data_IF_437138172120
#
_entry.id   IF_437138172120
#
_cell.length_a   1.000
_cell.length_b   1.000
_cell.length_c   1.000
_cell.angle_alpha   90.00
_cell.angle_beta   90.00
_cell.angle_gamma   90.00
#
_symmetry.space_group_name_H-M   'P 1'
#
loop_
_entity.id
_entity.type
_entity.pdbx_description
1 polymer ?
#
# COMPACT_ATOMS: atom_id res chain seq x y z
N UNK A 1 -10.55 6.94 30.79
CA UNK A 1 -10.15 5.88 29.74
C UNK A 1 -8.88 5.54 30.79
N UNK A 2 -8.60 4.45 30.29
CA UNK A 2 -8.02 3.31 31.16
C UNK A 2 -6.80 2.98 29.66
N UNK A 3 -5.81 2.97 30.45
CA UNK A 3 -4.74 2.33 29.40
C UNK A 3 -4.39 0.95 28.85
N UNK A 4 -5.35 0.12 29.24
CA UNK A 4 -5.93 -0.78 28.83
C UNK A 4 -6.90 -0.35 27.31
N UNK A 5 -7.72 0.58 27.87
CA UNK A 5 -8.86 0.82 26.71
C UNK A 5 -8.10 1.63 25.70
N UNK A 6 -6.94 2.75 25.98
CA UNK A 6 -6.34 3.07 24.73
C UNK A 6 -5.61 2.28 24.14
N UNK A 7 -4.70 0.91 24.45
CA UNK A 7 -4.47 -0.05 24.11
C UNK A 7 -5.11 -0.52 22.41
N UNK A 8 -6.03 -0.92 23.32
CA UNK A 8 -7.03 -2.05 22.35
C UNK A 8 -7.68 -0.88 21.28
N UNK A 9 -7.47 0.58 21.21
CA UNK A 9 -7.95 1.78 20.28
C UNK A 9 -7.07 1.30 19.42
N UNK A 10 -6.00 1.46 19.85
CA UNK A 10 -4.67 1.81 18.63
C UNK A 10 -4.49 0.59 17.85
N UNK A 11 -4.92 -0.91 18.39
CA UNK A 11 -4.84 -1.68 18.01
C UNK A 11 -5.85 -1.89 16.54
N UNK A 12 -7.39 -1.31 17.37
CA UNK A 12 -8.31 -1.71 16.06
C UNK A 12 -7.73 -0.41 15.15
N UNK A 13 -7.03 0.62 14.92
CA UNK A 13 -6.16 1.82 14.06
C UNK A 13 -5.91 0.83 13.17
N UNK A 14 -4.68 0.30 13.76
CA UNK A 14 -3.48 -0.46 12.80
C UNK A 14 -4.06 -1.34 12.12
N UNK A 15 -4.91 -2.04 12.70
CA UNK A 15 -6.25 -3.16 11.43
C UNK A 15 -6.73 -2.29 10.55
N UNK A 16 -6.73 -1.27 10.85
CA UNK A 16 -7.56 -0.02 9.27
C UNK A 16 -6.47 0.02 8.13
N UNK A 17 -5.23 0.49 8.55
CA UNK A 17 -4.26 0.91 7.86
C UNK A 17 -4.47 -0.28 6.45
N UNK A 18 -4.41 0.83 5.52
CA UNK A 18 -4.90 -0.18 3.91
C UNK A 18 -3.80 -0.55 2.90
N UNK A 19 -3.13 -1.52 4.28
CA UNK A 19 -1.99 -2.47 2.87
C UNK A 19 -2.58 -3.31 2.10
N UNK A 20 -3.47 -3.80 2.59
CA UNK A 20 -3.82 -5.11 1.33
C UNK A 20 -4.33 -4.87 -0.23
N UNK A 21 -4.93 -3.34 0.12
CA UNK A 21 -5.54 -2.93 -1.25
C UNK A 21 -4.37 -2.56 -2.07
N UNK A 22 -3.28 -2.44 -1.46
CA UNK A 22 -2.45 -1.92 -2.48
C UNK A 22 -1.47 -3.30 -3.60
N UNK A 23 -1.91 -4.63 -3.38
CA UNK A 23 -1.52 -5.44 -3.62
C UNK A 23 -2.44 -5.97 -5.46
N UNK A 24 -3.55 -5.50 -4.94
CA UNK A 24 -4.61 -5.50 -5.61
C UNK A 24 -4.70 -4.63 -6.92
N UNK A 25 -4.15 -3.29 -6.28
CA UNK A 25 -3.79 -2.36 -7.11
C UNK A 25 -2.80 -2.99 -8.51
N UNK A 26 -1.10 -3.25 -7.84
CA UNK A 26 -0.37 -3.54 -8.54
C UNK A 26 -1.10 -4.75 -9.34
N UNK A 27 -2.01 -5.49 -9.32
CA UNK A 27 -2.40 -6.50 -10.17
C UNK A 27 -2.87 -5.77 -11.55
N UNK A 28 -3.83 -4.76 -10.69
CA UNK A 28 -4.79 -4.18 -12.27
C UNK A 28 -3.80 -3.43 -12.88
N UNK A 29 -3.29 -2.74 -12.53
CA UNK A 29 -1.85 -2.01 -13.28
C UNK A 29 -1.26 -2.94 -14.52
N UNK A 30 -0.88 -4.02 -13.72
CA UNK A 30 0.25 -5.03 -14.81
C UNK A 30 -0.74 -5.20 -15.62
N UNK A 31 -2.25 -5.81 -15.36
CA UNK A 31 -3.42 -6.02 -16.78
C UNK A 31 -3.48 -4.69 -17.35
N UNK A 32 -3.70 -3.83 -17.08
CA UNK A 32 -3.85 -2.33 -17.78
C UNK A 32 -2.91 -2.12 -18.59
N UNK A 33 -1.23 -2.59 -18.48
CA UNK A 33 -0.31 -2.28 -18.99
C UNK A 33 -0.10 -3.30 -20.71
N UNK A 34 -0.37 -4.97 -19.55
CA UNK A 34 -0.37 -5.71 -20.86
C UNK A 34 -1.65 -5.32 -21.68
N UNK A 35 -2.89 -4.78 -21.92
CA UNK A 35 -3.96 -4.44 -22.53
C UNK A 35 -3.34 -3.12 -23.29
N UNK A 36 -2.50 -1.84 -23.02
CA UNK A 36 -2.58 -0.93 -23.83
C UNK A 36 -1.02 -1.56 -24.00
N UNK A 37 -0.05 -2.14 -24.03
CA UNK A 37 0.57 -2.94 -24.98
C UNK A 37 0.21 -3.89 -26.08
N UNK A 38 -0.99 -4.64 -25.40
CA UNK A 38 -1.45 -5.17 -27.13
C UNK A 38 -2.38 -4.46 -27.97
N UNK A 39 -2.70 -3.21 -27.34
CA UNK A 39 -3.66 -2.18 -28.24
C UNK A 39 -2.61 -1.49 -29.37
N UNK A 40 -1.58 -0.96 -28.24
CA UNK A 40 -0.85 0.47 -29.07
C UNK A 40 0.32 -0.26 -29.59
N UNK A 41 0.78 -2.03 -29.82
CA UNK A 41 1.89 -2.38 -30.60
C UNK A 41 3.47 -2.06 -29.80
N UNK A 42 4.43 -2.07 -30.47
CA UNK A 42 5.50 -1.17 -30.43
C UNK A 42 5.36 0.05 -31.00
N UNK A 43 4.93 1.21 -30.52
CA UNK A 43 4.93 2.56 -30.76
C UNK A 43 5.66 3.31 -29.42
N UNK A 44 5.63 4.59 -30.07
CA UNK A 44 6.31 5.29 -28.95
C UNK A 44 5.36 5.82 -27.74
N UNK A 45 3.99 5.58 -28.06
CA UNK A 45 2.94 5.68 -27.22
C UNK A 45 2.87 5.11 -26.17
N UNK A 46 2.89 3.56 -26.90
CA UNK A 46 3.56 2.20 -26.27
C UNK A 46 4.52 2.26 -24.47
N UNK A 47 5.72 2.75 -25.49
CA UNK A 47 6.48 3.30 -24.19
C UNK A 47 6.26 3.77 -23.44
N UNK A 48 5.83 5.92 -23.14
CA UNK A 48 5.30 6.27 -22.56
C UNK A 48 3.99 6.03 -21.48
N UNK A 49 3.36 4.88 -22.06
CA UNK A 49 2.53 4.35 -20.97
C UNK A 49 2.90 3.51 -20.40
N UNK A 50 3.97 2.08 -20.55
CA UNK A 50 4.63 1.89 -19.82
C UNK A 50 5.44 2.37 -18.89
N UNK A 51 5.90 3.51 -19.45
CA UNK A 51 7.01 3.97 -18.46
C UNK A 51 5.76 5.02 -17.31
N UNK A 52 4.84 5.27 -17.64
CA UNK A 52 3.59 5.61 -16.50
C UNK A 52 3.09 4.35 -15.44
N UNK A 53 3.12 3.44 -16.37
CA UNK A 53 2.46 2.32 -15.50
C UNK A 53 3.51 1.83 -14.83
N UNK A 54 4.48 2.00 -14.94
CA UNK A 54 6.10 1.59 -14.27
C UNK A 54 5.98 2.68 -12.86
N UNK A 55 6.07 3.45 -13.24
CA UNK A 55 6.62 4.61 -12.25
C UNK A 55 4.90 4.44 -11.31
N UNK A 56 3.87 4.45 -11.09
CA UNK A 56 2.79 4.10 -10.47
C UNK A 56 3.06 2.82 -9.65
N UNK A 57 3.88 1.81 -10.25
CA UNK A 57 3.95 0.41 -9.64
C UNK A 57 5.08 0.90 -8.24
N UNK A 58 6.04 1.47 -8.58
CA UNK A 58 7.16 2.00 -7.76
C UNK A 58 6.59 2.98 -6.68
N UNK A 59 5.54 3.91 -7.11
CA UNK A 59 4.91 4.48 -6.02
C UNK A 59 4.07 3.65 -5.28
N UNK A 60 3.38 2.94 -5.72
CA UNK A 60 2.26 1.87 -4.89
C UNK A 60 3.75 1.10 -3.56
N UNK A 61 4.76 0.91 -4.41
CA UNK A 61 5.26 -0.40 -3.57
C UNK A 61 5.85 0.89 -2.29
N UNK A 62 6.34 2.08 -2.56
CA UNK A 62 6.99 2.92 -1.55
C UNK A 62 5.70 2.96 -0.77
N UNK A 63 4.36 3.40 -0.83
CA UNK A 63 3.08 3.82 -0.29
C UNK A 63 3.09 2.46 0.20
N UNK A 64 3.26 1.47 0.29
CA UNK A 64 2.92 0.32 0.98
C UNK A 64 3.92 0.09 2.23
N UNK A 65 5.19 -0.13 1.68
CA UNK A 65 6.34 -0.12 2.90
C UNK A 65 6.07 1.12 4.17
N UNK A 66 5.92 2.34 3.66
CA UNK A 66 5.38 3.34 4.43
C UNK A 66 3.98 3.15 5.45
N UNK A 67 2.89 2.86 4.81
CA UNK A 67 2.07 2.24 5.48
C UNK A 67 1.97 1.45 6.57
N UNK A 68 2.88 0.07 6.09
CA UNK A 68 3.18 -1.12 6.80
C UNK A 68 3.91 -0.87 7.73
N UNK A 69 5.35 0.15 7.93
CA UNK A 69 6.19 1.17 8.83
C UNK A 69 4.68 1.83 9.61
N UNK A 70 4.00 2.80 9.42
CA UNK A 70 2.80 3.33 10.00
C UNK A 70 2.28 2.48 10.81
N UNK A 71 1.66 0.91 10.73
CA UNK A 71 0.91 0.01 11.07
C UNK A 71 1.74 -0.56 12.03
N UNK A 72 3.00 -0.49 12.30
CA UNK A 72 3.93 -1.36 13.16
C UNK A 72 4.42 -0.52 14.49
N UNK A 73 4.78 0.58 14.06
CA UNK A 73 5.05 1.75 14.83
C UNK A 73 3.19 2.05 15.82
N UNK A 74 2.10 1.92 15.10
CA UNK A 74 0.86 2.14 15.93
C UNK A 74 0.84 1.06 17.05
N UNK A 75 1.00 -0.73 16.18
CA UNK A 75 1.12 -2.03 17.08
C UNK A 75 2.12 -1.64 18.41
N UNK A 76 3.26 -1.11 18.08
CA UNK A 76 4.23 -0.78 18.73
C UNK A 76 3.82 -0.17 20.14
N UNK A 77 3.23 1.08 19.94
CA UNK A 77 2.57 1.85 20.75
C UNK A 77 1.12 1.31 21.75
N UNK A 78 0.82 0.28 21.23
CA UNK A 78 -0.68 -0.24 21.56
C UNK A 78 0.01 -1.09 22.68
N UNK A 79 1.25 -1.96 22.89
CA UNK A 79 1.65 -2.81 23.18
C UNK A 79 2.46 -2.40 24.70
N UNK A 80 3.25 -0.74 23.79
CA UNK A 80 3.90 -0.57 25.05
C UNK A 80 2.80 0.00 26.21
N UNK A 81 1.96 0.56 25.91
CA UNK A 81 0.92 0.91 26.64
C UNK A 81 0.48 -0.88 27.61
N UNK A 82 0.15 -1.63 27.03
CA UNK A 82 0.21 -3.10 27.89
C UNK A 82 1.24 -3.44 28.17
N UNK A 83 2.28 -3.11 28.33
CA UNK A 83 3.70 -3.39 29.42
C UNK A 83 3.87 -2.16 30.27
N UNK A 84 3.81 -0.68 30.11
CA UNK A 84 3.55 0.44 31.46
C UNK A 84 2.80 -0.10 32.54
#
# INVERSE_FOLDING_TARGET
MSIHDQAQQLAALADRVPTGQLQSLQTELTSILQQATSILGDTSSANTVQAAISQAQTLISDVGAVLEHARTEITNAAHHHLRG
#
